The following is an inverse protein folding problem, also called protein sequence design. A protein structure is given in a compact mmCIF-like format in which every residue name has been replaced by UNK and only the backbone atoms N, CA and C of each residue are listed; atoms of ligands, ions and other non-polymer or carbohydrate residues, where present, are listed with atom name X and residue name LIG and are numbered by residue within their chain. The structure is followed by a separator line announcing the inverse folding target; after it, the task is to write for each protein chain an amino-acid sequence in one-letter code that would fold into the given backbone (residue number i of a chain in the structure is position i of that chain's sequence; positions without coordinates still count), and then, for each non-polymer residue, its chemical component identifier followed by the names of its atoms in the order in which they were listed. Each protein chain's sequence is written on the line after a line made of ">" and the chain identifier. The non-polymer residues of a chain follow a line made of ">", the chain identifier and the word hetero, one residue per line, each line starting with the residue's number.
data_IF_655690118854
#
_entry.id   IF_655690118854
#
_cell.length_a   1.000
_cell.length_b   1.000
_cell.length_c   1.000
_cell.angle_alpha   90.00
_cell.angle_beta   90.00
_cell.angle_gamma   90.00
#
_symmetry.space_group_name_H-M   'P 1'
#
loop_
_entity.id
_entity.type
_entity.pdbx_description
1 polymer ?
#
# COMPACT_ATOMS: atom_id res chain seq x y z
N UNK A 1 -11.16 14.43 1.47
CA UNK A 1 -12.22 13.03 1.58
C UNK A 1 -11.54 11.73 1.46
N UNK A 2 -12.13 10.69 1.54
CA UNK A 2 -11.71 9.29 1.47
C UNK A 2 -11.65 9.05 0.00
N UNK A 3 -10.76 8.10 -0.56
CA UNK A 3 -10.83 7.94 -1.68
C UNK A 3 -11.89 7.02 -1.64
N UNK A 4 -12.77 7.01 -2.84
CA UNK A 4 -14.29 6.26 -3.07
C UNK A 4 -13.66 4.52 -3.67
N UNK A 5 -14.12 3.56 -3.07
CA UNK A 5 -14.21 2.24 -3.58
C UNK A 5 -13.67 2.12 -5.09
N UNK A 6 -14.54 2.39 -5.93
CA UNK A 6 -14.25 2.68 -6.77
C UNK A 6 -13.02 3.30 -7.89
N UNK A 7 -12.07 4.18 -7.43
CA UNK A 7 -10.59 4.52 -7.45
C UNK A 7 -10.34 2.84 -7.24
N UNK A 8 -10.29 2.57 -6.63
CA UNK A 8 -9.35 0.84 -6.55
C UNK A 8 -9.79 -0.36 -6.87
N UNK A 9 -10.65 -0.30 -7.47
CA UNK A 9 -12.01 -1.30 -8.38
C UNK A 9 -10.97 -0.96 -9.99
N UNK A 10 -10.40 -0.12 -10.55
CA UNK A 10 -9.90 0.36 -11.65
C UNK A 10 -9.10 -1.12 -11.99
N UNK A 11 -8.93 -1.26 -13.71
CA UNK A 11 -8.46 -2.58 -14.26
C UNK A 11 -6.79 -1.94 -14.37
N UNK A 12 -6.60 -0.34 -14.53
CA UNK A 12 -5.22 -0.68 -14.72
C UNK A 12 -4.12 -0.03 -13.65
N UNK A 13 -3.91 -1.03 -12.86
CA UNK A 13 -3.02 -0.61 -12.25
C UNK A 13 -1.57 0.49 -11.71
N UNK A 14 -1.44 0.29 -13.05
CA UNK A 14 -0.51 1.18 -13.46
C UNK A 14 -0.86 2.91 -13.35
N UNK A 15 -2.19 3.11 -13.82
CA UNK A 15 -2.93 4.25 -13.75
C UNK A 15 -2.91 5.09 -11.88
N UNK A 16 -4.03 3.51 -11.73
CA UNK A 16 -4.12 4.06 -10.07
C UNK A 16 -2.62 4.05 -9.47
N UNK A 17 -1.39 3.33 -9.17
CA UNK A 17 -0.40 3.56 -8.89
C UNK A 17 -0.11 5.17 -8.82
N UNK A 18 -0.16 5.85 -10.10
CA UNK A 18 0.35 7.55 -10.56
C UNK A 18 -0.50 7.91 -9.93
N UNK A 19 -1.99 7.60 -9.92
CA UNK A 19 -3.00 8.45 -8.87
C UNK A 19 -3.04 8.64 -7.64
N UNK A 20 -2.30 7.71 -7.22
CA UNK A 20 -2.21 7.50 -5.76
C UNK A 20 -0.51 8.61 -5.24
N UNK A 21 -0.17 8.66 -5.86
CA UNK A 21 1.10 10.25 -5.83
C UNK A 21 0.82 11.06 -5.48
N UNK A 22 0.72 11.63 -4.45
CA UNK A 22 0.27 13.12 -4.11
C UNK A 22 -1.15 12.91 -2.75
N UNK A 23 -1.62 11.70 -2.85
CA UNK A 23 -2.69 11.38 -1.80
C UNK A 23 -2.26 11.55 -0.45
N UNK A 24 -2.70 11.61 0.61
CA UNK A 24 -2.75 11.39 1.82
C UNK A 24 -2.91 9.97 2.41
N UNK A 25 -2.00 9.50 2.94
CA UNK A 25 -2.40 8.16 3.68
C UNK A 25 -2.35 8.41 4.98
N UNK A 26 -3.48 7.84 6.19
CA UNK A 26 -3.95 8.36 7.04
C UNK A 26 -3.62 7.23 7.91
N UNK A 27 -3.52 7.20 8.90
CA UNK A 27 -3.99 6.17 10.08
C UNK A 27 -4.12 6.59 11.38
N UNK A 28 -4.78 5.91 11.53
CA UNK A 28 -5.06 6.33 13.92
C UNK A 28 -5.15 5.00 14.65
N UNK A 29 -4.35 5.03 15.25
CA UNK A 29 -4.33 3.42 16.19
C UNK A 29 -3.76 4.01 17.58
N UNK A 30 -4.92 3.85 18.60
CA UNK A 30 -5.13 4.48 19.75
C UNK A 30 -5.50 6.13 19.38
N UNK A 31 -6.41 6.33 18.73
CA UNK A 31 -6.66 7.54 18.72
C UNK A 31 -5.72 8.73 18.34
N UNK A 32 -4.38 8.16 18.32
CA UNK A 32 -3.09 8.82 17.68
C UNK A 32 -3.07 9.23 16.22
N UNK A 33 -3.37 10.55 15.84
CA UNK A 33 -3.31 10.35 14.17
C UNK A 33 -2.02 10.27 13.67
N UNK A 34 -1.44 9.78 12.44
CA UNK A 34 -0.43 9.97 11.98
C UNK A 34 -0.53 9.89 10.22
N UNK A 35 -0.01 10.62 9.67
CA UNK A 35 -0.46 11.04 7.82
C UNK A 35 1.15 11.32 7.48
N UNK A 36 0.98 11.07 6.16
CA UNK A 36 1.92 11.45 4.99
C UNK A 36 1.61 11.46 3.46
N UNK A 37 2.59 12.49 2.44
CA UNK A 37 1.62 11.64 1.48
C UNK A 37 2.49 10.85 0.76
N UNK A 38 1.64 10.69 -0.13
CA UNK A 38 2.43 9.18 -1.17
C UNK A 38 3.50 10.03 -2.16
N UNK A 39 4.98 9.50 -1.93
CA UNK A 39 5.55 9.86 -2.90
C UNK A 39 6.67 9.15 -4.10
N UNK A 40 6.30 8.05 -3.22
CA UNK A 40 6.51 6.62 -4.33
C UNK A 40 6.27 5.37 -4.10
N UNK A 41 5.86 4.52 -5.04
CA UNK A 41 4.69 3.48 -5.28
C UNK A 41 5.50 2.53 -6.28
N UNK A 42 5.16 1.69 -6.28
CA UNK A 42 5.40 0.01 -7.23
C UNK A 42 3.81 -0.30 -7.67
N UNK A 43 3.40 -0.58 -9.27
CA UNK A 43 2.24 -1.17 -9.66
C UNK A 43 3.14 -2.42 -9.82
N UNK A 44 1.87 -3.55 -9.17
CA UNK A 44 2.58 -4.98 -9.57
C UNK A 44 0.71 -5.72 -10.64
N UNK A 45 1.66 -5.86 -11.47
CA UNK A 45 -0.11 -7.09 -12.33
C UNK A 45 -0.08 -8.20 -11.96
N UNK A 46 -0.90 -8.65 -11.59
CA UNK A 46 -1.24 -10.60 -11.89
C UNK A 46 -0.74 -11.22 -12.97
N UNK A 47 -0.16 -10.35 -14.10
CA UNK A 47 0.32 -11.02 -15.04
C UNK A 47 1.58 -10.98 -15.18
N UNK A 48 2.95 -10.48 -14.33
CA UNK A 48 3.95 -10.51 -14.24
C UNK A 48 4.35 -11.26 -13.49
N UNK A 49 6.05 -11.77 -13.25
CA UNK A 49 6.40 -12.49 -12.94
C UNK A 49 7.19 -12.05 -11.44
N UNK A 50 7.24 -10.93 -11.45
CA UNK A 50 7.28 -10.23 -10.08
C UNK A 50 6.04 -9.91 -9.02
N UNK A 51 5.02 -10.01 -9.81
CA UNK A 51 3.99 -10.17 -8.90
C UNK A 51 3.33 -11.87 -7.93
N UNK A 52 2.97 -11.62 -6.39
CA UNK A 52 3.07 -12.85 -5.65
C UNK A 52 1.77 -13.37 -6.33
N UNK A 53 1.22 -13.24 -7.36
CA UNK A 53 -0.27 -13.92 -8.03
C UNK A 53 0.54 -14.79 -9.01
N UNK A 54 1.27 -14.13 -9.57
CA UNK A 54 1.99 -14.53 -11.12
C UNK A 54 2.05 -16.23 -11.44
N UNK A 55 1.89 -16.98 -10.33
CA UNK A 55 1.50 -18.52 -9.99
C UNK A 55 0.35 -18.53 -9.65
N UNK A 56 -0.77 -18.09 -9.81
CA UNK A 56 -2.03 -18.62 -8.93
C UNK A 56 -2.33 -17.85 -7.23
N UNK A 57 -3.62 -18.59 -7.06
CA UNK A 57 -3.27 -18.41 -5.26
C UNK A 57 -2.88 -19.41 -4.57
N UNK A 58 -2.37 -18.54 -3.16
CA UNK A 58 -1.75 -19.70 -2.08
C UNK A 58 -3.21 -19.02 -0.91
N UNK A 59 -2.49 -19.38 -0.01
CA UNK A 59 -3.03 -18.97 1.47
C UNK A 59 -2.71 -17.53 1.56
N UNK A 60 -1.18 -17.46 1.23
CA UNK A 60 -0.55 -16.05 1.91
C UNK A 60 -1.25 -14.67 0.80
N UNK A 61 -1.50 -15.15 -0.39
CA UNK A 61 -1.09 -14.33 -1.36
C UNK A 61 -3.34 -14.17 -1.47
N UNK A 62 -3.79 -14.82 -0.84
CA UNK A 62 -5.72 -14.88 -0.92
C UNK A 62 -6.20 -13.45 -1.09
N UNK A 63 -5.57 -12.71 -0.13
CA UNK A 63 -5.81 -11.33 0.30
C UNK A 63 -5.93 -10.16 -1.19
N UNK A 64 -5.14 -11.11 -2.00
CA UNK A 64 -4.68 -9.90 -3.22
C UNK A 64 -6.12 -10.59 -4.14
N UNK A 65 -6.55 -11.91 -4.17
CA UNK A 65 -7.84 -12.10 -5.07
C UNK A 65 -9.21 -11.78 -4.59
N UNK A 66 -8.78 -10.27 -3.84
CA UNK A 66 -10.41 -10.18 -3.31
C UNK A 66 -10.39 -8.62 -3.88
N UNK A 67 -11.73 -8.06 -3.88
CA UNK A 67 -11.99 -6.61 -4.33
C UNK A 67 -10.86 -5.79 -3.87
N UNK A 68 -10.54 -4.66 -5.12
CA UNK A 68 -9.95 -3.58 -5.25
C UNK A 68 -10.32 -3.26 -3.70
N UNK A 69 -9.25 -1.84 -2.92
CA UNK A 69 -9.76 -1.07 -1.86
C UNK A 69 -8.84 -2.37 -0.69
N UNK A 70 -8.48 -3.11 -0.98
CA UNK A 70 -7.95 -3.68 0.89
C UNK A 70 -6.64 -4.01 0.51
N UNK A 71 -6.70 -3.60 1.95
CA UNK A 71 -4.66 -3.74 1.93
C UNK A 71 -4.08 -5.09 2.26
N UNK A 72 -3.10 -5.41 1.79
CA UNK A 72 -2.39 -6.54 1.45
C UNK A 72 -0.90 -6.35 2.20
N UNK A 73 -0.97 -7.06 3.09
CA UNK A 73 0.46 -6.22 3.89
C UNK A 73 1.11 -7.80 4.31
N UNK A 74 2.26 -7.72 4.43
CA UNK A 74 2.76 -9.26 4.70
C UNK A 74 4.68 -8.76 4.45
N UNK A 75 5.06 -10.16 5.18
CA UNK A 75 6.79 -9.46 6.33
C UNK A 75 7.48 -10.13 4.97
N UNK A 76 7.95 -9.48 4.56
CA UNK A 76 9.46 -9.57 3.83
C UNK A 76 11.14 -9.62 4.51
N UNK A 77 11.46 -10.73 4.13
CA UNK A 77 12.88 -11.64 4.75
C UNK A 77 12.31 -11.22 6.06
N UNK A 78 11.32 -11.70 6.97
CA UNK A 78 11.47 -12.09 8.41
C UNK A 78 11.44 -10.25 8.56
N UNK A 79 11.78 -9.34 8.48
CA UNK A 79 11.98 -7.91 9.12
C UNK A 79 11.15 -6.59 9.35
N UNK A 80 10.92 -6.49 7.74
CA UNK A 80 10.03 -5.72 7.24
C UNK A 80 8.63 -6.23 6.78
N UNK A 81 7.81 -5.20 6.98
CA UNK A 81 6.03 -5.31 6.34
C UNK A 81 6.10 -4.49 5.03
N UNK A 82 5.94 -4.93 4.29
CA UNK A 82 5.36 -3.99 2.62
C UNK A 82 3.75 -3.97 3.03
N UNK A 83 2.98 -2.85 2.86
CA UNK A 83 1.92 -2.26 2.63
C UNK A 83 1.68 -2.21 1.04
N UNK A 84 0.40 -3.02 0.93
CA UNK A 84 -0.13 -2.50 -0.36
C UNK A 84 -1.32 -2.40 -0.40
N UNK A 85 -2.07 -1.72 -1.66
CA UNK A 85 -3.69 -1.96 -1.82
C UNK A 85 -3.85 -2.83 -3.27
N UNK A 86 -4.43 -3.51 -2.88
CA UNK A 86 -5.21 -4.44 -3.79
C UNK A 86 -6.12 -3.54 -4.76
N UNK A 87 -6.03 -3.76 -5.64
CA UNK A 87 -6.74 -3.19 -7.37
C UNK A 87 -7.52 -3.98 -7.82
N UNK A 88 -8.37 -3.84 -8.95
CA UNK A 88 -8.92 -4.16 -10.03
C UNK A 88 -10.57 -4.73 -9.36
N UNK A 89 -10.82 -5.94 -10.29
CA UNK A 89 -11.58 -7.08 -9.84
C UNK A 89 -11.53 -8.27 -8.92
N UNK A 90 -12.55 -8.56 -8.41
CA UNK A 90 -12.24 -10.26 -7.80
C UNK A 90 -11.50 -10.61 -8.98
N UNK A 91 -10.48 -11.81 -8.12
CA UNK A 91 -9.77 -12.76 -9.43
C UNK A 91 -8.35 -12.23 -9.84
N UNK A 92 -8.51 -10.86 -9.92
CA UNK A 92 -7.14 -10.00 -10.54
C UNK A 92 -6.42 -9.61 -9.78
N UNK A 93 -5.64 -10.03 -9.26
CA UNK A 93 -4.59 -10.24 -8.16
C UNK A 93 -3.26 -8.91 -8.60
N UNK A 94 -4.00 -7.55 -8.92
CA UNK A 94 -3.13 -6.73 -8.97
C UNK A 94 -2.83 -6.13 -7.95
N UNK A 95 -1.97 -5.18 -7.65
CA UNK A 95 -1.68 -4.22 -6.37
C UNK A 95 -0.70 -3.07 -6.42
N UNK A 96 -0.99 -2.00 -5.83
CA UNK A 96 0.34 -1.19 -5.54
C UNK A 96 0.54 -0.91 -4.42
N UNK A 97 2.11 -1.39 -3.93
CA UNK A 97 2.77 -1.28 -3.06
C UNK A 97 3.32 0.41 -2.93
N UNK A 98 3.22 0.77 -1.40
CA UNK A 98 3.75 2.27 -1.06
C UNK A 98 5.34 2.01 -0.55
N UNK A 99 5.91 2.98 -1.07
CA UNK A 99 7.24 2.99 -1.03
C UNK A 99 7.83 3.61 -0.13
N UNK A 100 7.34 4.86 -0.58
CA UNK A 100 7.79 6.11 0.47
C UNK A 100 6.58 7.56 0.58
N UNK A 101 6.07 7.61 1.77
CA UNK A 101 5.60 9.16 2.20
C UNK A 101 6.51 10.17 2.68
N UNK A 102 6.25 11.07 2.08
CA UNK A 102 6.37 12.50 2.72
C UNK A 102 5.39 12.76 4.27
N UNK A 103 6.19 12.84 5.42
CA UNK A 103 5.03 12.74 6.73
C UNK A 103 4.54 14.37 6.82
N UNK A 104 3.86 14.10 7.35
CA UNK A 104 2.62 15.87 7.11
C UNK A 104 2.03 15.70 8.76
N UNK A 105 1.77 14.57 9.73
CA UNK A 105 1.09 14.95 10.63
C UNK A 105 1.55 13.77 11.42
N UNK A 106 2.23 14.29 13.11
CA UNK A 106 2.53 13.28 14.00
C UNK A 106 3.82 12.62 13.55
N UNK A 107 5.15 13.57 13.35
CA UNK A 107 6.20 13.09 13.27
C UNK A 107 7.10 12.55 14.17
N UNK A 108 6.69 12.93 15.37
CA UNK A 108 7.03 12.74 16.51
C UNK A 108 6.99 11.11 17.10
N UNK A 109 5.51 10.62 16.37
CA UNK A 109 5.17 9.43 16.79
C UNK A 109 5.76 8.12 15.69
N UNK A 110 6.00 8.74 14.40
CA UNK A 110 6.23 8.16 13.76
C UNK A 110 7.99 7.83 13.75
N UNK A 111 8.39 9.08 14.20
CA UNK A 111 10.19 8.69 14.79
C UNK A 111 10.16 7.67 16.26
N UNK A 112 9.17 7.63 17.14
CA UNK A 112 9.27 6.66 18.07
C UNK A 112 8.87 5.44 17.68
N UNK A 113 7.96 5.44 16.90
CA UNK A 113 7.71 3.77 16.10
C UNK A 113 8.69 2.96 15.46
N UNK A 114 9.91 4.02 15.19
CA UNK A 114 10.83 3.74 13.64
C UNK A 114 12.28 3.88 14.55
N UNK A 115 11.96 3.81 15.82
CA UNK A 115 13.38 4.22 16.90
C UNK A 115 13.92 4.90 16.17
N UNK A 116 13.89 6.00 15.51
CA UNK A 116 15.19 7.22 15.33
C UNK A 116 14.86 8.36 15.55
N UNK A 117 15.96 8.88 15.78
CA UNK A 117 15.92 10.25 16.34
C UNK A 117 16.08 11.59 15.69
N UNK A 118 16.36 11.91 14.12
CA UNK A 118 16.11 12.77 12.99
C UNK A 118 15.38 12.36 11.71
N UNK A 119 14.77 13.35 11.15
CA UNK A 119 14.55 12.64 9.80
C UNK A 119 15.06 13.11 8.60
N UNK A 120 16.47 13.32 9.03
CA UNK A 120 17.78 13.62 8.20
C UNK A 120 18.48 12.26 7.63
N UNK A 121 17.55 12.33 6.16
CA UNK A 121 18.43 11.53 5.22
C UNK A 121 18.76 12.42 3.75
#
# INVERSE_FOLDING_TARGET
>A
MKLPQSFYQRSNVVQVAKELIGKLLVTNVNEMLTSGIIIETEAYSYKERGCHAFKGQTERNKVMFEKGGISYVYLCYGMHHLFNVVTNQPGKADAVLIRALEPVNGMDLMMERMKVNSTNR
#
